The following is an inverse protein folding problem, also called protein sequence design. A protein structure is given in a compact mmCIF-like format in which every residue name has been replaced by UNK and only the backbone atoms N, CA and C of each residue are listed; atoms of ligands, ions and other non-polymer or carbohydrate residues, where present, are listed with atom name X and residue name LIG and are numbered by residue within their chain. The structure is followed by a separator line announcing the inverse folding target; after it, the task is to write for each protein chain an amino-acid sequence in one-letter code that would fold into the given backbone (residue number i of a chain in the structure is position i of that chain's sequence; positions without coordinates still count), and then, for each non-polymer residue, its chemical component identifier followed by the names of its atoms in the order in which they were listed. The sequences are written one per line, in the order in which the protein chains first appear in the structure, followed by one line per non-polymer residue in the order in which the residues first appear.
data_IF_499898451835
#
_entry.id   IF_499898451835
#
_cell.length_a   1.000
_cell.length_b   1.000
_cell.length_c   1.000
_cell.angle_alpha   90.00
_cell.angle_beta   90.00
_cell.angle_gamma   90.00
#
_symmetry.space_group_name_H-M   'P 1'
#
loop_
_entity.id
_entity.type
_entity.pdbx_description
1 polymer ?
#
# COMPACT_ATOMS: atom_id res chain seq x y z
N UNK A 1 4.81 1.81 56.92
CA UNK A 1 5.15 1.43 56.07
C UNK A 1 4.46 1.69 54.39
N UNK A 2 4.83 2.35 53.48
CA UNK A 2 3.79 2.70 52.41
C UNK A 2 3.32 1.36 51.80
N UNK A 3 2.10 1.48 52.02
CA UNK A 3 1.11 -0.41 51.14
C UNK A 3 1.57 0.25 49.72
N UNK A 4 2.54 -0.50 49.37
CA UNK A 4 3.10 -1.44 47.93
C UNK A 4 2.04 -2.30 47.52
N UNK A 5 1.72 -2.25 45.89
CA UNK A 5 1.40 -3.35 45.04
C UNK A 5 1.87 -3.69 44.05
N UNK A 6 1.58 -4.85 43.63
CA UNK A 6 2.24 -5.62 42.26
C UNK A 6 1.86 -5.44 41.21
N UNK A 7 2.13 -4.72 40.07
CA UNK A 7 1.51 -5.02 38.97
C UNK A 7 1.33 -5.87 38.44
N UNK A 8 0.49 -6.49 37.54
CA UNK A 8 0.53 -7.38 36.89
C UNK A 8 0.66 -7.56 35.28
N UNK A 9 0.81 -6.54 34.97
CA UNK A 9 1.87 -5.66 33.60
C UNK A 9 3.34 -6.00 33.79
N UNK A 10 3.93 -5.32 34.45
CA UNK A 10 5.50 -5.27 34.71
C UNK A 10 5.83 -6.30 35.94
N UNK A 11 5.09 -6.75 36.60
CA UNK A 11 5.51 -7.14 38.09
C UNK A 11 6.25 -6.47 39.07
N UNK A 12 6.52 -5.33 38.63
CA UNK A 12 7.39 -4.29 39.90
C UNK A 12 6.14 -4.21 41.35
N UNK A 13 6.88 -4.16 42.41
CA UNK A 13 6.21 -3.66 43.22
C UNK A 13 6.17 -1.96 43.45
N UNK A 14 5.22 -1.34 43.14
CA UNK A 14 4.80 0.30 42.89
C UNK A 14 3.88 0.75 44.16
N UNK A 15 4.32 2.03 44.81
CA UNK A 15 3.36 2.88 45.99
C UNK A 15 1.88 2.96 45.01
N UNK A 16 1.16 2.91 46.23
CA UNK A 16 -0.44 3.10 45.64
C UNK A 16 -0.76 4.73 44.86
N UNK A 17 0.24 5.30 45.59
CA UNK A 17 0.58 6.81 44.26
C UNK A 17 0.56 6.84 43.13
N UNK A 18 1.52 5.57 42.60
CA UNK A 18 1.98 5.51 41.27
C UNK A 18 0.93 4.53 40.30
N UNK A 19 -0.03 4.22 41.49
CA UNK A 19 -0.65 3.09 40.87
C UNK A 19 -2.24 3.68 39.96
N UNK A 20 -3.40 3.65 39.25
CA UNK A 20 -4.38 4.35 39.06
C UNK A 20 -5.41 3.10 38.92
N UNK A 21 -6.68 3.16 39.24
CA UNK A 21 -7.97 2.45 39.51
C UNK A 21 -8.34 2.98 38.16
N UNK A 22 -8.62 2.11 37.40
CA UNK A 22 -9.94 2.51 36.31
C UNK A 22 -11.17 2.47 36.78
N UNK A 23 -11.72 3.29 36.35
CA UNK A 23 -13.42 4.17 37.34
C UNK A 23 -14.14 2.94 36.79
N UNK A 24 -14.30 2.45 35.44
CA UNK A 24 -15.39 2.27 34.48
C UNK A 24 -15.37 0.18 35.24
N UNK A 25 -13.87 -0.23 35.25
CA UNK A 25 -14.07 -1.68 35.49
C UNK A 25 -13.17 -2.17 37.02
N UNK A 26 -13.23 -1.26 37.70
CA UNK A 26 -12.22 -1.33 38.73
C UNK A 26 -10.80 -2.11 38.37
N UNK A 27 -10.17 -2.36 37.52
CA UNK A 27 -9.09 -3.13 37.50
C UNK A 27 -7.76 -2.15 37.83
N UNK A 28 -6.94 -2.24 38.47
CA UNK A 28 -5.80 -1.66 39.01
C UNK A 28 -4.41 -2.08 37.99
N UNK A 29 -3.51 -0.88 37.51
CA UNK A 29 -2.56 -0.98 37.44
C UNK A 29 -1.53 -0.04 37.26
N UNK A 30 0.43 -0.18 37.13
CA UNK A 30 1.17 0.87 37.67
C UNK A 30 0.55 2.15 36.29
N UNK A 31 0.68 3.01 36.50
CA UNK A 31 0.34 4.33 35.73
C UNK A 31 1.25 4.22 34.60
N UNK A 32 2.76 4.25 34.97
CA UNK A 32 3.19 3.89 33.52
C UNK A 32 3.27 2.33 32.40
N UNK A 33 3.08 1.43 33.10
CA UNK A 33 2.15 0.27 32.26
C UNK A 33 0.93 0.87 31.66
N UNK A 34 -0.17 1.87 32.53
CA UNK A 34 -1.09 2.17 31.37
C UNK A 34 -1.06 3.20 30.66
N UNK A 35 0.28 4.20 30.87
CA UNK A 35 0.95 4.76 29.69
C UNK A 35 1.17 4.16 28.68
N UNK A 36 2.22 3.25 28.64
CA UNK A 36 3.04 2.39 27.67
C UNK A 36 2.08 1.93 26.62
N UNK A 37 0.57 1.07 27.83
CA UNK A 37 -0.07 0.29 26.57
C UNK A 37 -1.44 1.24 25.92
N UNK A 38 -1.16 2.51 26.30
CA UNK A 38 -2.44 3.18 25.89
C UNK A 38 -1.61 3.80 24.27
N UNK A 39 -0.19 4.50 24.81
CA UNK A 39 0.37 4.58 23.81
C UNK A 39 1.04 4.01 22.58
N UNK A 40 1.19 2.47 22.68
CA UNK A 40 1.58 1.84 22.13
C UNK A 40 0.11 1.71 20.76
N UNK A 41 -1.03 1.49 21.81
CA UNK A 41 -2.12 1.43 21.02
C UNK A 41 -2.42 2.41 20.10
N UNK A 42 -1.99 4.02 20.68
CA UNK A 42 -2.29 4.65 19.29
C UNK A 42 -1.02 4.90 18.22
N UNK A 43 0.21 4.18 18.47
CA UNK A 43 1.04 3.98 17.63
C UNK A 43 1.12 3.13 16.96
N UNK A 44 0.56 1.41 17.04
CA UNK A 44 -0.32 0.57 16.03
C UNK A 44 -1.38 1.20 15.44
N UNK A 45 -2.05 1.86 15.67
CA UNK A 45 -3.20 2.77 15.03
C UNK A 45 -4.13 1.86 15.48
N UNK A 46 -4.54 1.67 16.71
CA UNK A 46 -5.42 1.09 17.12
C UNK A 46 -7.12 1.67 17.28
N UNK A 47 -7.94 1.16 15.96
CA UNK A 47 -8.47 1.98 15.29
C UNK A 47 -9.77 1.56 16.59
N UNK A 48 -9.63 0.72 17.63
CA UNK A 48 -11.10 1.17 18.57
C UNK A 48 -10.17 1.82 19.66
N UNK A 49 -11.60 2.13 20.57
CA UNK A 49 -11.69 2.83 21.56
C UNK A 49 -10.12 2.07 22.88
N UNK A 50 -9.30 2.79 23.20
CA UNK A 50 -7.95 2.20 23.83
C UNK A 50 -8.81 1.70 25.14
N UNK A 51 -9.01 0.40 25.37
CA UNK A 51 -9.32 -0.96 26.19
C UNK A 51 -8.71 -0.99 27.61
N UNK A 52 -9.62 -1.58 28.46
CA UNK A 52 -8.64 -2.42 29.77
C UNK A 52 -7.38 -3.11 29.25
N UNK A 53 -6.02 -3.34 30.13
CA UNK A 53 -5.52 -4.22 29.38
C UNK A 53 -6.07 -6.05 29.89
N UNK A 54 -6.86 -5.91 30.83
CA UNK A 54 -7.16 -7.04 31.47
C UNK A 54 -7.68 -8.02 30.02
N UNK A 55 -7.58 -9.19 30.26
CA UNK A 55 -7.59 -9.94 28.86
C UNK A 55 -9.34 -10.61 29.02
N UNK A 56 -9.92 -10.41 30.55
CA UNK A 56 -11.39 -10.64 30.36
C UNK A 56 -12.14 -9.51 30.12
N UNK A 57 -12.09 -8.29 30.46
CA UNK A 57 -12.10 -7.03 30.31
C UNK A 57 -12.14 -5.94 28.55
N UNK A 58 -13.23 -5.99 28.42
CA UNK A 58 -13.81 -5.16 27.06
C UNK A 58 -13.58 -3.99 27.39
N UNK A 59 -13.94 -3.28 28.38
CA UNK A 59 -13.78 -2.12 28.35
C UNK A 59 -13.22 -0.80 27.75
N UNK A 60 -13.88 -0.13 27.04
CA UNK A 60 -13.17 1.17 26.98
C UNK A 60 -12.91 2.15 27.90
N UNK A 61 -11.90 2.36 27.80
CA UNK A 61 -11.21 3.42 28.56
C UNK A 61 -12.17 4.63 28.70
N UNK A 62 -12.54 5.23 29.92
CA UNK A 62 -12.64 7.20 29.74
C UNK A 62 -12.55 8.20 28.78
N UNK A 63 -12.90 8.83 28.25
CA UNK A 63 -11.64 9.63 27.51
C UNK A 63 -11.03 10.66 28.09
N UNK A 64 -11.33 11.17 29.39
CA UNK A 64 -10.50 11.85 30.56
C UNK A 64 -9.32 10.56 30.80
N UNK A 65 -9.50 9.48 31.21
CA UNK A 65 -8.33 8.86 31.21
C UNK A 65 -7.28 8.75 30.46
N UNK A 66 -7.64 8.76 29.45
CA UNK A 66 -7.36 8.64 28.22
C UNK A 66 -5.90 10.02 28.15
N UNK A 67 -6.55 11.06 27.72
CA UNK A 67 -6.13 12.24 28.24
C UNK A 67 -4.87 12.32 29.30
N UNK A 68 -5.32 12.20 30.51
CA UNK A 68 -3.92 11.94 31.07
C UNK A 68 -3.25 10.79 31.12
N UNK A 69 -3.47 9.81 30.24
CA UNK A 69 -2.66 8.54 30.07
C UNK A 69 -2.03 9.30 28.75
N UNK A 70 -2.05 10.32 27.95
CA UNK A 70 -1.88 9.61 26.89
C UNK A 70 -0.87 11.72 26.49
N UNK A 71 -1.39 12.41 27.55
CA UNK A 71 -0.94 13.76 27.39
C UNK A 71 -2.00 14.43 26.38
N UNK A 72 -1.89 15.94 26.18
CA UNK A 72 -2.47 16.73 24.87
C UNK A 72 -2.03 15.91 23.37
N UNK A 73 -0.85 15.63 23.52
CA UNK A 73 -0.48 15.61 21.84
C UNK A 73 -0.59 14.01 21.20
N UNK A 74 -0.95 13.41 22.19
CA UNK A 74 -1.38 11.86 22.12
C UNK A 74 -2.53 11.51 22.22
N UNK A 75 -3.32 12.10 22.56
CA UNK A 75 -4.77 12.36 22.80
C UNK A 75 -5.38 13.08 21.40
N UNK A 76 -4.91 14.38 21.43
CA UNK A 76 -5.24 14.25 19.91
C UNK A 76 -4.92 13.42 18.91
N UNK A 77 -4.28 12.88 18.92
CA UNK A 77 -3.88 11.49 17.75
C UNK A 77 -4.95 10.76 17.28
N UNK A 78 -5.02 10.38 19.02
CA UNK A 78 -6.01 9.72 18.99
C UNK A 78 -7.83 10.17 18.56
N UNK A 79 -7.81 11.43 19.08
CA UNK A 79 -9.02 11.54 18.49
C UNK A 79 -9.38 12.18 17.35
N UNK A 80 -8.30 11.72 16.53
CA UNK A 80 -8.13 12.01 15.00
C UNK A 80 -8.47 11.01 14.72
N UNK A 81 -7.63 9.91 14.90
CA UNK A 81 -8.07 8.37 14.19
C UNK A 81 -9.54 7.83 14.86
N UNK A 82 -10.24 8.50 15.97
CA UNK A 82 -11.22 7.99 16.28
C UNK A 82 -12.34 8.33 15.48
N UNK A 83 -12.31 9.72 15.35
CA UNK A 83 -13.04 10.27 14.17
C UNK A 83 -13.25 10.56 12.51
N UNK A 84 -11.89 10.10 12.29
CA UNK A 84 -11.58 9.32 10.81
C UNK A 84 -12.52 8.33 10.87
N UNK A 85 -12.05 6.91 11.57
CA UNK A 85 -12.80 5.93 11.75
C UNK A 85 -14.26 6.34 11.73
N UNK A 86 -14.97 6.91 12.38
CA UNK A 86 -16.27 7.48 12.85
C UNK A 86 -17.25 7.73 11.42
N UNK A 87 -16.08 8.57 11.00
CA UNK A 87 -16.66 8.82 9.51
C UNK A 87 -16.50 7.74 8.39
N UNK A 88 -15.04 7.11 8.32
CA UNK A 88 -15.17 5.96 7.94
C UNK A 88 -16.40 5.00 7.72
N UNK A 89 -16.91 4.87 8.35
CA UNK A 89 -18.00 4.01 9.06
C UNK A 89 -19.96 4.51 8.28
N UNK A 90 -19.79 5.77 8.14
CA UNK A 90 -20.81 6.28 7.29
C UNK A 90 -20.82 6.01 5.72
N UNK A 91 -21.90 5.84 5.63
CA UNK A 91 -22.25 4.93 4.23
C UNK A 91 -22.04 6.31 2.79
N UNK A 92 -22.28 7.09 3.62
CA UNK A 92 -22.33 8.85 3.21
C UNK A 92 -21.40 9.81 2.68
N UNK A 93 -20.37 9.12 3.79
CA UNK A 93 -18.98 10.49 3.48
C UNK A 93 -17.91 9.43 3.09
N UNK A 94 -17.63 10.91 2.11
CA UNK A 94 -16.66 10.29 1.12
C UNK A 94 -15.38 11.50 1.12
N UNK A 95 -14.11 11.05 0.50
CA UNK A 95 -13.18 12.52 0.98
C UNK A 95 -13.14 12.81 -0.50
N UNK A 96 -12.34 14.34 -0.07
CA UNK A 96 -12.41 15.17 -1.42
C UNK A 96 -11.10 15.02 -1.93
N UNK A 97 -11.03 14.17 -3.57
CA UNK A 97 -9.20 13.65 -3.85
C UNK A 97 -8.46 14.85 -4.48
N UNK A 98 -8.58 16.42 -3.84
CA UNK A 98 -8.13 17.39 -3.87
C UNK A 98 -7.40 17.83 -2.87
N UNK A 99 -7.95 18.03 -1.65
CA UNK A 99 -7.26 18.66 -0.35
C UNK A 99 -7.96 17.55 0.92
N UNK A 100 -8.27 16.27 0.66
CA UNK A 100 -8.45 15.43 1.52
C UNK A 100 -9.72 15.54 2.65
N UNK A 101 -10.57 16.89 2.69
CA UNK A 101 -11.42 17.04 3.12
C UNK A 101 -12.77 16.39 3.29
N UNK A 102 -13.40 16.25 4.40
CA UNK A 102 -14.57 15.16 4.55
C UNK A 102 -15.67 15.71 3.95
N UNK A 103 -16.68 15.00 2.80
CA UNK A 103 -17.94 15.87 1.84
C UNK A 103 -18.66 14.81 2.49
N UNK A 104 -20.28 14.88 2.11
CA UNK A 104 -21.10 14.14 2.15
C UNK A 104 -21.65 14.11 0.92
N UNK A 105 -21.80 12.71 0.39
CA UNK A 105 -22.41 12.69 -1.01
C UNK A 105 -24.09 13.09 -1.11
N UNK A 106 -24.71 12.55 -2.21
CA UNK A 106 -25.83 12.99 -2.45
C UNK A 106 -26.47 11.89 -3.05
N UNK A 107 -27.62 11.80 -3.16
CA UNK A 107 -28.57 10.52 -3.81
C UNK A 107 -27.68 9.78 -4.89
N UNK A 108 -27.39 11.00 -5.72
CA UNK A 108 -27.01 10.95 -7.31
C UNK A 108 -25.12 10.35 -7.29
N UNK A 109 -24.80 10.02 -5.98
CA UNK A 109 -23.34 9.81 -5.98
C UNK A 109 -22.34 11.38 -6.53
N UNK A 110 -22.89 12.39 -6.26
CA UNK A 110 -22.13 13.68 -6.48
C UNK A 110 -21.85 14.10 -4.88
N UNK A 111 -20.60 14.54 -4.71
CA UNK A 111 -19.99 15.09 -3.49
C UNK A 111 -19.40 16.47 -4.20
N UNK A 112 -19.73 17.21 -3.20
CA UNK A 112 -19.10 18.91 -3.49
C UNK A 112 -18.46 19.23 -2.07
N UNK A 113 -17.08 19.56 -2.71
CA UNK A 113 -16.24 19.79 -1.06
C UNK A 113 -16.45 21.32 -0.92
N UNK A 114 -16.87 21.39 0.32
CA UNK A 114 -16.74 22.54 1.01
C UNK A 114 -15.44 23.42 1.33
N UNK A 115 -14.71 23.17 1.12
CA UNK A 115 -13.07 23.47 1.19
C UNK A 115 -12.94 24.19 -0.38
N UNK A 116 -12.45 23.62 -1.06
CA UNK A 116 -12.54 23.61 -2.49
C UNK A 116 -13.13 23.45 -3.47
N UNK A 117 -14.46 23.79 -3.10
CA UNK A 117 -15.70 23.95 -4.27
C UNK A 117 -15.54 22.63 -5.37
N UNK A 118 -14.48 21.95 -5.45
CA UNK A 118 -14.32 21.20 -6.20
C UNK A 118 -16.08 20.11 -6.02
N UNK A 119 -16.32 19.95 -7.46
CA UNK A 119 -17.56 18.87 -7.83
C UNK A 119 -16.62 17.70 -8.12
N UNK A 120 -17.50 16.38 -7.58
CA UNK A 120 -16.86 15.37 -7.83
C UNK A 120 -17.62 13.84 -7.54
N UNK A 121 -17.61 12.71 -8.50
CA UNK A 121 -18.22 11.30 -8.40
C UNK A 121 -17.68 10.89 -7.53
N UNK A 122 -18.67 10.02 -6.60
CA UNK A 122 -18.53 9.91 -5.18
C UNK A 122 -17.11 8.28 -5.29
N UNK A 123 -17.99 7.44 -6.52
CA UNK A 123 -17.63 6.00 -7.01
C UNK A 123 -16.27 6.41 -7.54
N UNK A 124 -15.72 7.06 -8.16
CA UNK A 124 -14.59 6.86 -9.38
C UNK A 124 -13.49 8.28 -8.63
N UNK A 125 -13.96 9.37 -8.13
CA UNK A 125 -13.31 10.41 -7.51
C UNK A 125 -13.06 11.70 -8.78
N UNK A 126 -13.36 10.94 -9.67
CA UNK A 126 -12.94 12.11 -10.82
C UNK A 126 -13.84 13.27 -10.92
N UNK A 127 -13.95 14.03 -11.66
CA UNK A 127 -14.74 14.95 -11.88
C UNK A 127 -16.51 14.77 -12.44
N UNK A 128 -17.43 15.33 -11.62
CA UNK A 128 -18.83 14.90 -11.96
C UNK A 128 -19.16 14.94 -13.14
N UNK A 129 -19.69 13.72 -13.33
CA UNK A 129 -20.06 13.38 -14.93
C UNK A 129 -21.79 12.86 -14.66
N UNK A 130 -22.62 13.86 -14.88
CA UNK A 130 -24.03 13.63 -15.03
C UNK A 130 -24.25 12.89 -16.18
N UNK A 131 -25.23 11.92 -16.26
CA UNK A 131 -25.78 10.80 -17.02
C UNK A 131 -24.58 9.77 -17.89
N UNK A 132 -23.37 9.88 -17.43
CA UNK A 132 -22.37 8.91 -17.49
C UNK A 132 -21.86 8.19 -16.47
N UNK A 133 -21.74 6.70 -17.04
CA UNK A 133 -21.19 5.82 -16.19
C UNK A 133 -20.22 5.73 -15.71
N UNK A 134 -19.56 5.66 -14.52
CA UNK A 134 -17.93 5.79 -13.94
C UNK A 134 -17.16 4.59 -15.04
N UNK A 135 -16.03 5.41 -15.63
CA UNK A 135 -15.17 4.11 -16.19
C UNK A 135 -14.59 3.43 -15.29
N UNK A 136 -14.59 1.88 -15.92
CA UNK A 136 -14.11 0.72 -14.86
C UNK A 136 -12.98 0.93 -14.67
N UNK A 137 -11.62 0.76 -14.03
CA UNK A 137 -10.28 0.94 -13.92
C UNK A 137 -9.85 0.08 -14.84
N UNK A 138 -9.94 -0.95 -16.25
CA UNK A 138 -9.34 -1.03 -17.46
C UNK A 138 -9.72 -0.26 -18.38
N UNK A 139 -11.27 0.14 -18.43
CA UNK A 139 -11.05 1.20 -19.29
C UNK A 139 -10.17 2.57 -19.27
N UNK A 140 -10.39 3.24 -18.06
CA UNK A 140 -9.58 4.12 -17.22
C UNK A 140 -8.14 3.82 -17.93
N UNK A 141 -7.65 3.05 -17.52
CA UNK A 141 -6.09 2.40 -17.99
C UNK A 141 -6.23 2.58 -19.33
N UNK A 142 -6.65 1.82 -20.32
CA UNK A 142 -6.86 1.64 -21.84
C UNK A 142 -7.28 3.22 -22.45
N UNK A 143 -8.12 4.09 -21.94
CA UNK A 143 -7.94 5.91 -22.20
C UNK A 143 -6.96 6.51 -21.76
N UNK A 144 -6.12 6.16 -20.97
CA UNK A 144 -4.28 6.77 -19.97
C UNK A 144 -3.73 6.14 -20.94
N UNK A 145 -3.81 5.12 -21.33
CA UNK A 145 -2.68 4.39 -22.62
C UNK A 145 -2.61 5.00 -23.76
N UNK A 146 -4.20 4.84 -24.59
CA UNK A 146 -4.36 5.93 -25.64
C UNK A 146 -3.65 7.15 -25.33
N UNK A 147 -3.80 8.26 -24.72
CA UNK A 147 -3.83 10.01 -24.25
C UNK A 147 -1.93 9.84 -23.97
N UNK A 148 -1.39 9.12 -24.16
CA UNK A 148 0.10 8.87 -23.66
C UNK A 148 0.79 9.09 -24.73
N UNK A 149 -0.12 8.50 -26.05
CA UNK A 149 0.87 8.69 -28.04
C UNK A 149 0.08 9.86 -28.21
N UNK A 150 -0.96 11.04 -27.91
CA UNK A 150 -1.84 12.21 -28.76
C UNK A 150 -1.19 13.70 -27.64
N UNK A 151 -0.49 13.86 -26.88
CA UNK A 151 -0.17 14.70 -26.15
C UNK A 151 0.48 15.40 -27.45
N UNK A 152 0.26 16.70 -27.56
CA UNK A 152 0.88 17.83 -28.38
C UNK A 152 2.42 17.64 -27.75
N UNK A 153 3.17 17.67 -28.88
CA UNK A 153 5.17 18.04 -28.74
C UNK A 153 4.88 19.29 -27.74
N UNK A 154 5.46 19.04 -26.68
CA UNK A 154 5.61 20.08 -25.31
C UNK A 154 5.88 19.85 -24.05
N UNK A 155 4.48 18.92 -23.53
CA UNK A 155 4.43 18.97 -22.08
C UNK A 155 4.94 17.72 -21.64
N UNK A 156 6.23 17.85 -21.16
CA UNK A 156 6.88 16.18 -20.66
C UNK A 156 6.39 16.46 -19.93
N UNK A 157 5.89 17.23 -18.62
CA UNK A 157 5.66 16.78 -17.33
C UNK A 157 4.43 16.29 -17.47
N UNK A 158 3.04 16.77 -18.31
CA UNK A 158 1.80 16.57 -18.23
C UNK A 158 1.88 14.68 -19.09
N UNK A 159 2.85 14.68 -19.86
CA UNK A 159 3.06 13.03 -20.50
C UNK A 159 3.80 12.15 -19.34
N UNK A 160 4.37 12.42 -18.41
CA UNK A 160 5.23 11.51 -17.69
C UNK A 160 3.78 11.29 -16.09
N UNK A 161 3.14 12.33 -16.29
CA UNK A 161 2.00 12.24 -14.89
C UNK A 161 0.91 11.16 -15.25
N UNK A 162 0.48 11.52 -17.01
CA UNK A 162 -0.03 10.36 -17.27
C UNK A 162 0.38 9.01 -17.16
N UNK A 163 1.56 8.83 -17.32
CA UNK A 163 2.52 7.64 -17.28
C UNK A 163 2.07 7.07 -15.98
N UNK A 164 3.05 7.85 -14.82
CA UNK A 164 2.77 7.61 -13.66
C UNK A 164 1.54 7.05 -13.50
N UNK A 165 0.28 8.18 -13.84
CA UNK A 165 -1.11 7.43 -12.89
C UNK A 165 -1.72 6.31 -13.87
N UNK A 166 -1.12 5.48 -14.98
CA UNK A 166 -1.63 4.26 -15.52
C UNK A 166 -0.35 3.16 -14.58
N UNK A 167 0.31 3.30 -14.29
CA UNK A 167 1.11 2.48 -13.63
C UNK A 167 0.81 2.58 -11.82
N UNK A 168 0.41 3.96 -11.46
CA UNK A 168 -0.12 3.57 -10.16
C UNK A 168 -1.29 2.47 -10.49
N UNK A 169 -2.08 2.92 -11.12
CA UNK A 169 -3.33 2.08 -11.42
C UNK A 169 -3.10 0.53 -12.15
N UNK A 170 -2.33 0.55 -12.84
CA UNK A 170 -2.41 -1.10 -13.04
C UNK A 170 -1.48 -1.79 -11.99
N UNK A 171 -0.87 -1.29 -11.05
CA UNK A 171 -0.33 -1.85 -9.98
C UNK A 171 -1.36 -1.70 -8.67
N UNK A 172 -2.26 -1.25 -8.15
CA UNK A 172 -3.24 -1.13 -7.52
C UNK A 172 -4.42 -2.09 -8.10
N UNK A 173 -4.52 -2.07 -8.87
CA UNK A 173 -5.44 -3.25 -9.88
C UNK A 173 -5.05 -4.72 -9.58
N UNK A 174 -3.67 -5.10 -9.50
CA UNK A 174 -3.11 -6.13 -9.92
C UNK A 174 -2.94 -6.62 -7.87
N UNK A 175 -2.09 -5.63 -7.18
CA UNK A 175 -1.75 -6.21 -6.16
C UNK A 175 -2.66 -5.89 -5.15
N UNK A 176 -3.89 -4.63 -5.19
CA UNK A 176 -4.99 -4.81 -4.38
C UNK A 176 -6.49 -5.42 -4.16
N UNK A 177 -6.86 -5.70 -3.19
CA UNK A 177 -8.17 -5.92 -3.61
C UNK A 177 -8.87 -5.67 -2.19
N UNK A 178 -10.38 -5.48 -2.41
CA UNK A 178 -10.97 -5.35 -1.21
C UNK A 178 -11.87 -6.33 -0.74
N UNK A 179 -11.49 -6.35 0.65
CA UNK A 179 -12.37 -7.06 1.78
C UNK A 179 -13.69 -7.23 1.35
N UNK A 180 -14.47 -9.11 1.06
CA UNK A 180 -15.54 -9.06 0.61
C UNK A 180 -16.63 -9.16 1.81
N UNK A 181 -16.07 -9.00 3.16
CA UNK A 181 -16.93 -8.80 4.30
C UNK A 181 -17.39 -6.81 4.63
N UNK A 182 -16.19 -6.15 4.03
CA UNK A 182 -16.65 -4.78 4.77
C UNK A 182 -16.11 -3.71 3.21
N UNK A 183 -15.47 -4.05 2.38
CA UNK A 183 -15.05 -3.31 1.38
C UNK A 183 -13.43 -2.48 1.23
N UNK A 184 -12.88 -2.39 2.67
CA UNK A 184 -11.81 -2.20 2.99
C UNK A 184 -10.98 -2.78 1.70
N UNK A 185 -10.13 -1.82 1.18
CA UNK A 185 -8.73 -1.98 0.37
C UNK A 185 -7.98 -2.61 1.17
N UNK A 186 -7.10 -3.81 0.74
CA UNK A 186 -5.99 -4.42 1.24
C UNK A 186 -5.37 -5.49 -0.14
N UNK A 187 -4.01 -5.15 1.06
CA UNK A 187 -2.43 -5.31 0.23
C UNK A 187 -2.29 -6.49 0.44
N UNK A 188 -1.77 -8.04 -0.23
CA UNK A 188 -1.02 -8.90 -0.08
C UNK A 188 0.34 -8.39 0.18
N UNK A 189 0.94 -8.42 1.28
CA UNK A 189 1.94 -8.69 2.47
C UNK A 189 2.68 -10.02 2.11
N UNK A 190 2.12 -10.81 2.18
CA UNK A 190 2.94 -12.33 1.86
C UNK A 190 2.50 -13.35 0.70
N UNK A 191 3.08 -14.15 0.39
CA UNK A 191 2.37 -15.29 -0.62
C UNK A 191 1.33 -16.02 -0.10
N UNK A 192 0.72 -15.86 1.30
CA UNK A 192 -0.47 -16.49 1.58
C UNK A 192 -1.71 -16.20 1.02
N UNK A 193 -2.41 -17.09 0.28
CA UNK A 193 -3.64 -16.45 -0.10
C UNK A 193 -4.83 -16.45 0.96
N UNK A 194 -4.61 -16.57 2.48
CA UNK A 194 -5.35 -16.65 3.41
C UNK A 194 -4.94 -14.82 4.23
N UNK A 195 -6.13 -14.27 3.79
CA UNK A 195 -5.90 -12.63 4.07
C UNK A 195 -6.79 -12.31 5.29
N UNK A 196 -6.35 -11.41 6.32
CA UNK A 196 -6.89 -10.99 7.01
C UNK A 196 -7.04 -9.43 7.19
N UNK A 197 -8.76 -9.02 7.33
CA UNK A 197 -8.89 -7.79 7.27
C UNK A 197 -8.17 -6.87 8.43
N UNK A 198 -6.92 -6.05 8.14
CA UNK A 198 -6.88 -5.40 9.12
C UNK A 198 -7.99 -4.62 10.32
N UNK A 199 -9.31 -3.99 9.37
CA UNK A 199 -10.62 -3.33 9.67
C UNK A 199 -11.06 -3.96 10.16
N UNK A 200 -11.80 -5.40 10.04
CA UNK A 200 -13.15 -5.96 10.49
C UNK A 200 -12.79 -7.56 10.72
N UNK A 201 -11.22 -7.51 10.96
CA UNK A 201 -11.04 -9.28 11.29
C UNK A 201 -11.28 -10.65 10.71
N UNK A 202 -12.28 -10.22 9.56
CA UNK A 202 -12.77 -11.20 8.50
C UNK A 202 -11.97 -12.00 7.96
N UNK A 203 -11.33 -13.34 8.22
CA UNK A 203 -10.54 -14.05 7.20
C UNK A 203 -11.68 -14.39 5.96
N UNK A 204 -10.54 -14.12 4.82
CA UNK A 204 -10.66 -14.29 3.59
C UNK A 204 -9.63 -15.06 2.27
N UNK A 205 -10.29 -15.44 1.17
CA UNK A 205 -9.10 -15.55 0.45
C UNK A 205 -8.87 -14.75 -0.71
N UNK A 206 -7.90 -14.48 -0.73
CA UNK A 206 -7.38 -13.79 -1.90
C UNK A 206 -7.55 -13.91 -3.35
N UNK A 207 -7.92 -15.22 -3.98
CA UNK A 207 -7.73 -15.54 -4.96
C UNK A 207 -9.70 -15.71 -5.53
N UNK A 208 -10.60 -16.33 -4.43
CA UNK A 208 -11.96 -16.10 -4.97
C UNK A 208 -12.48 -15.25 -4.10
N UNK A 209 -12.27 -14.29 -3.34
CA UNK A 209 -12.65 -13.26 -3.07
C UNK A 209 -13.83 -13.54 -1.77
N UNK A 210 -13.95 -14.96 -1.17
CA UNK A 210 -14.84 -15.51 -0.44
C UNK A 210 -14.04 -15.22 1.43
N UNK A 211 -15.43 -14.65 2.22
CA UNK A 211 -15.19 -15.29 3.61
C UNK A 211 -15.38 -16.64 3.60
N UNK A 212 -14.08 -16.63 4.89
CA UNK A 212 -13.52 -18.42 5.07
C UNK A 212 -13.01 -18.39 6.38
N UNK A 213 -14.07 -19.23 7.29
CA UNK A 213 -13.18 -19.78 8.71
C UNK A 213 -11.97 -20.51 8.84
N UNK A 214 -11.16 -20.53 9.18
CA UNK A 214 -9.98 -21.31 9.47
C UNK A 214 -9.48 -21.46 8.23
N UNK A 215 -8.79 -23.09 7.51
CA UNK A 215 -7.68 -22.98 6.92
C UNK A 215 -8.68 -24.54 5.90
N UNK A 216 -9.64 -24.69 6.00
CA UNK A 216 -10.52 -25.80 5.21
C UNK A 216 -10.91 -25.41 3.93
N UNK A 217 -11.17 -24.20 3.91
CA UNK A 217 -11.32 -23.73 2.34
C UNK A 217 -10.01 -24.29 1.18
N UNK A 218 -8.59 -24.00 1.67
CA UNK A 218 -7.37 -24.84 1.07
C UNK A 218 -7.19 -25.97 1.30
N UNK A 219 -8.29 -27.32 1.90
CA UNK A 219 -7.67 -28.03 1.61
C UNK A 219 -8.73 -28.93 0.92
N UNK A 220 -10.26 -28.33 0.92
CA UNK A 220 -11.43 -28.69 0.31
C UNK A 220 -11.92 -28.24 -1.27
N UNK A 221 -10.96 -26.91 -1.44
CA UNK A 221 -11.73 -26.25 -2.59
C UNK A 221 -10.26 -26.18 -3.51
N UNK A 222 -10.74 -25.35 -4.57
CA UNK A 222 -9.63 -25.28 -6.07
C UNK A 222 -8.69 -24.53 -5.59
N UNK A 223 -8.81 -23.46 -3.97
CA UNK A 223 -7.93 -21.91 -3.89
C UNK A 223 -6.64 -23.07 -3.60
N UNK A 224 -5.54 -22.50 -3.89
CA UNK A 224 -4.36 -23.08 -3.11
C UNK A 224 -3.96 -22.31 -1.66
N UNK A 225 -3.49 -22.62 -1.07
CA UNK A 225 -3.40 -21.58 0.13
C UNK A 225 -1.69 -20.49 -0.36
N UNK A 226 -0.87 -21.82 -0.94
CA UNK A 226 0.15 -20.97 -1.45
C UNK A 226 0.61 -20.88 -3.05
N UNK A 227 0.60 -20.01 -3.97
CA UNK A 227 0.61 -20.29 -5.32
C UNK A 227 2.30 -20.57 -5.83
N UNK A 228 2.07 -21.75 -6.65
CA UNK A 228 3.33 -22.15 -6.75
C UNK A 228 4.63 -21.09 -7.56
N UNK A 229 4.12 -20.21 -8.03
CA UNK A 229 4.61 -19.42 -9.04
C UNK A 229 5.08 -18.30 -7.88
N UNK A 230 4.45 -17.62 -6.70
CA UNK A 230 4.75 -17.22 -5.80
C UNK A 230 5.93 -17.30 -4.82
N UNK A 231 5.94 -19.04 -4.83
CA UNK A 231 6.82 -19.95 -3.72
C UNK A 231 7.71 -19.78 -4.78
N UNK A 232 7.99 -20.29 -6.62
CA UNK A 232 8.88 -19.90 -7.08
C UNK A 232 9.76 -18.74 -7.23
N UNK A 233 8.85 -17.49 -7.05
CA UNK A 233 9.37 -16.52 -7.00
C UNK A 233 9.70 -15.94 -5.96
N UNK A 234 9.59 -16.34 -4.79
CA UNK A 234 10.32 -15.77 -3.24
C UNK A 234 11.08 -16.77 -3.26
N UNK A 235 11.28 -17.96 -3.61
CA UNK A 235 12.63 -18.98 -4.00
C UNK A 235 13.60 -18.13 -4.79
N UNK A 236 13.41 -17.56 -5.64
CA UNK A 236 14.55 -17.14 -6.85
C UNK A 236 14.68 -15.44 -6.05
N UNK A 237 14.11 -14.93 -5.21
CA UNK A 237 14.22 -13.82 -4.52
C UNK A 237 15.09 -14.02 -3.33
N UNK A 238 15.31 -15.25 -2.43
CA UNK A 238 15.60 -15.33 -1.49
C UNK A 238 17.46 -15.92 -1.59
N UNK A 239 17.14 -16.81 -2.55
CA UNK A 239 18.69 -16.71 -3.51
C UNK A 239 19.27 -15.59 -4.08
N UNK A 240 18.50 -14.67 -4.66
CA UNK A 240 19.07 -13.67 -4.88
C UNK A 240 19.37 -12.31 -4.39
N UNK A 241 18.69 -11.62 -3.31
CA UNK A 241 18.54 -10.76 -2.47
C UNK A 241 17.29 -9.90 -2.62
N UNK A 242 16.53 -9.37 -1.54
CA UNK A 242 15.29 -9.32 -1.50
C UNK A 242 14.88 -7.93 -1.97
N UNK A 243 15.98 -6.96 -2.26
CA UNK A 243 15.76 -5.60 -3.11
C UNK A 243 15.60 -5.83 -4.57
N UNK A 244 16.05 -7.15 -4.90
CA UNK A 244 15.77 -7.10 -6.49
C UNK A 244 14.42 -7.55 -6.69
N UNK A 245 13.36 -8.46 -6.15
CA UNK A 245 12.41 -8.24 -6.16
C UNK A 245 11.38 -7.62 -6.79
N UNK A 246 11.21 -5.86 -5.90
CA UNK A 246 10.76 -5.18 -6.34
C UNK A 246 10.92 -4.22 -7.71
N UNK A 247 12.87 -5.01 -7.95
CA UNK A 247 13.00 -4.09 -9.36
C UNK A 247 12.68 -4.86 -10.40
N UNK A 248 12.64 -5.96 -10.21
CA UNK A 248 11.74 -6.83 -11.12
C UNK A 248 10.42 -6.47 -11.67
N UNK A 249 9.32 -6.24 -10.43
CA UNK A 249 8.13 -6.26 -10.95
C UNK A 249 7.73 -5.12 -11.10
N UNK A 250 8.42 -3.95 -10.99
CA UNK A 250 8.27 -2.51 -11.19
C UNK A 250 8.82 -2.77 -13.04
N UNK A 251 9.97 -3.17 -13.60
CA UNK A 251 10.57 -3.93 -14.60
C UNK A 251 9.75 -4.68 -15.63
N UNK A 252 8.55 -5.14 -15.06
CA UNK A 252 7.69 -5.94 -15.50
C UNK A 252 6.56 -5.12 -16.07
N UNK A 253 5.94 -3.65 -14.79
CA UNK A 253 4.92 -3.26 -14.83
C UNK A 253 5.33 -2.17 -15.90
N UNK A 254 6.32 -1.76 -16.14
CA UNK A 254 7.07 -0.44 -16.80
C UNK A 254 7.25 -1.24 -18.38
N UNK A 255 7.67 -2.46 -18.49
CA UNK A 255 7.67 -2.94 -19.57
C UNK A 255 6.26 -3.19 -20.76
N UNK A 256 5.34 -3.35 -19.93
CA UNK A 256 3.71 -3.76 -20.16
C UNK A 256 3.06 -2.33 -20.53
N UNK A 257 3.72 -1.17 -19.81
CA UNK A 257 3.03 -0.14 -20.23
C UNK A 257 3.93 0.91 -20.67
N UNK A 258 5.10 1.07 -21.09
CA UNK A 258 6.01 1.60 -21.99
C UNK A 258 6.59 0.88 -23.00
N UNK A 259 6.71 -0.50 -23.54
CA UNK A 259 7.21 -1.64 -24.12
C UNK A 259 6.56 -1.12 -25.77
N UNK A 260 5.47 -0.10 -25.88
CA UNK A 260 5.20 0.21 -27.46
C UNK A 260 4.97 1.12 -27.21
N UNK A 261 5.75 1.92 -26.62
CA UNK A 261 5.83 3.21 -27.14
C UNK A 261 6.56 3.76 -28.24
N UNK A 262 6.52 4.91 -29.17
CA UNK A 262 6.90 5.12 -30.08
C UNK A 262 8.96 5.13 -30.15
N UNK A 263 9.07 6.20 -28.88
CA UNK A 263 10.19 6.58 -28.32
C UNK A 263 11.37 5.19 -27.07
N UNK A 264 10.55 4.49 -27.22
CA UNK A 264 11.10 3.20 -26.59
C UNK A 264 11.39 1.91 -27.52
N UNK A 265 13.00 1.70 -27.44
CA UNK A 265 13.10 0.24 -28.22
C UNK A 265 12.78 -1.00 -26.88
N UNK A 266 13.38 -2.33 -27.39
CA UNK A 266 12.95 -3.60 -26.42
C UNK A 266 14.45 -4.10 -27.02
N UNK A 267 15.37 -4.87 -25.93
CA UNK A 267 16.08 -5.90 -25.98
C UNK A 267 16.04 -6.47 -25.49
N UNK A 268 16.33 -7.98 -25.68
CA UNK A 268 16.60 -9.15 -24.83
C UNK A 268 18.17 -9.24 -24.11
N UNK A 269 18.08 -9.52 -22.51
CA UNK A 269 19.37 -9.48 -21.76
C UNK A 269 19.99 -10.78 -22.32
N UNK A 270 21.54 -10.61 -23.01
CA UNK A 270 22.03 -11.85 -23.60
C UNK A 270 22.88 -12.91 -21.99
N UNK A 271 22.13 -12.90 -20.63
CA UNK A 271 22.40 -13.57 -19.70
C UNK A 271 21.51 -14.03 -19.34
N UNK A 272 20.03 -13.80 -18.94
CA UNK A 272 18.71 -13.93 -18.73
C UNK A 272 17.77 -14.41 -19.63
N UNK A 273 17.93 -13.66 -20.80
CA UNK A 273 17.14 -13.35 -22.08
C UNK A 273 15.42 -12.55 -21.62
N UNK A 274 15.68 -12.05 -20.41
CA UNK A 274 14.92 -10.82 -19.99
C UNK A 274 14.35 -9.31 -21.15
N UNK A 275 13.19 -9.50 -21.57
CA UNK A 275 13.11 -8.11 -22.39
C UNK A 275 12.98 -6.74 -21.35
N UNK A 276 14.17 -5.86 -21.68
CA UNK A 276 14.22 -4.25 -21.31
C UNK A 276 14.14 -3.37 -21.99
N UNK A 277 13.76 -2.27 -21.79
CA UNK A 277 13.49 -0.78 -22.42
C UNK A 277 14.79 -0.31 -22.58
N UNK A 278 15.33 0.58 -23.57
CA UNK A 278 15.75 1.25 -23.98
C UNK A 278 15.55 2.55 -24.18
N UNK A 279 15.30 3.15 -23.17
CA UNK A 279 14.81 4.77 -22.78
C UNK A 279 16.30 5.62 -23.63
N UNK A 280 15.72 6.37 -24.94
CA UNK A 280 16.48 7.39 -25.43
C UNK A 280 17.69 6.88 -26.10
N UNK A 281 19.12 7.32 -25.74
CA UNK A 281 19.99 7.17 -26.85
C UNK A 281 20.99 5.95 -26.46
N UNK A 282 20.91 5.97 -24.53
CA UNK A 282 22.07 5.59 -24.23
C UNK A 282 21.43 3.64 -24.78
N UNK A 283 23.34 3.31 -24.74
CA UNK A 283 23.45 2.17 -25.21
C UNK A 283 23.68 0.89 -24.20
N UNK A 284 24.29 1.57 -22.67
CA UNK A 284 24.24 1.03 -21.77
C UNK A 284 23.51 0.66 -21.21
N UNK A 285 22.67 -0.43 -21.26
CA UNK A 285 21.79 -1.14 -20.44
C UNK A 285 22.11 -1.78 -19.17
N UNK A 286 21.66 -2.02 -17.84
CA UNK A 286 21.89 -2.64 -17.01
C UNK A 286 20.23 -3.55 -17.10
N UNK A 287 20.27 -4.93 -16.95
CA UNK A 287 18.96 -5.50 -16.87
C UNK A 287 18.24 -5.51 -15.33
N UNK A 288 17.06 -5.09 -15.56
CA UNK A 288 16.45 -5.09 -14.06
C UNK A 288 15.88 -6.73 -13.72
N UNK A 289 16.22 -7.71 -14.40
CA UNK A 289 15.83 -9.12 -13.74
C UNK A 289 17.48 -9.81 -13.26
N UNK A 290 18.67 -9.86 -13.74
CA UNK A 290 20.35 -10.44 -14.07
C UNK A 290 20.72 -9.17 -12.85
N UNK A 291 20.50 -7.96 -12.72
CA UNK A 291 21.62 -6.96 -12.52
C UNK A 291 22.39 -7.06 -13.90
N UNK A 292 22.83 -7.39 -14.42
CA UNK A 292 23.95 -7.82 -15.63
C UNK A 292 24.13 -6.01 -16.48
N UNK A 293 25.09 -6.12 -16.90
CA UNK A 293 25.03 -4.63 -17.40
C UNK A 293 25.63 -5.41 -19.39
N UNK A 294 24.98 -4.71 -20.23
CA UNK A 294 24.60 -5.04 -21.29
C UNK A 294 24.87 -3.97 -21.97
N UNK A 295 25.69 -4.26 -23.27
CA UNK A 295 25.34 -3.10 -24.19
C UNK A 295 24.25 -3.62 -26.07
N UNK A 296 23.21 -2.61 -25.85
CA UNK A 296 22.03 -2.48 -26.60
C UNK A 296 22.63 -2.87 -28.26
N UNK A 297 23.84 -2.08 -28.57
CA UNK A 297 23.89 -2.08 -30.24
C UNK A 297 24.55 -3.57 -30.73
N UNK A 298 25.58 -4.27 -29.46
CA UNK A 298 26.20 -5.32 -30.17
C UNK A 298 25.65 -6.16 -29.06
N UNK A 299 25.02 -6.52 -28.49
CA UNK A 299 24.17 -7.80 -26.86
C UNK A 299 25.42 -8.64 -26.43
N UNK A 300 26.11 -7.28 -26.47
CA UNK A 300 27.50 -8.41 -25.46
C UNK A 300 27.22 -7.91 -23.76
N UNK A 301 27.61 -8.97 -22.65
CA UNK A 301 27.11 -8.93 -21.59
C UNK A 301 28.93 -8.00 -20.99
N UNK A 302 28.54 -7.03 -20.45
CA UNK A 302 29.56 -6.23 -19.99
C UNK A 302 29.77 -6.70 -18.65
N UNK A 303 31.83 -6.85 -18.52
CA UNK A 303 31.88 -7.77 -17.37
C UNK A 303 33.09 -6.26 -16.57
N UNK A 304 33.10 -6.03 -15.50
CA UNK A 304 34.21 -4.82 -14.95
C UNK A 304 33.30 -3.64 -14.84
N UNK A 305 34.95 -2.74 -15.50
CA UNK A 305 34.58 -1.12 -15.86
C UNK A 305 33.89 -0.84 -17.29
N UNK A 306 32.45 -1.20 -16.73
CA UNK A 306 31.57 -1.53 -18.01
C UNK A 306 31.47 -0.23 -18.93
N UNK A 307 32.21 0.89 -18.34
CA UNK A 307 32.65 2.14 -19.27
C UNK A 307 33.52 2.18 -20.55
N UNK A 308 34.74 1.15 -20.15
CA UNK A 308 35.61 0.89 -21.09
C UNK A 308 35.08 -0.20 -22.63
N UNK A 309 33.52 -0.48 -22.76
CA UNK A 309 33.29 -0.92 -23.88
C UNK A 309 33.04 0.06 -24.70
N UNK A 310 32.83 1.28 -24.47
CA UNK A 310 32.35 2.86 -25.63
C UNK A 310 33.66 3.58 -25.52
N UNK A 311 34.52 3.21 -25.16
CA UNK A 311 36.05 4.44 -25.14
C UNK A 311 36.98 3.45 -26.11
N UNK A 312 37.13 3.75 -27.08
CA UNK A 312 38.24 3.77 -28.20
C UNK A 312 37.78 3.59 -30.00
N UNK A 313 38.30 3.61 -30.68
CA UNK A 313 38.31 3.99 -32.15
C UNK A 313 36.79 2.72 -32.89
N UNK A 314 36.77 1.57 -32.02
CA UNK A 314 36.63 0.10 -32.68
C UNK A 314 35.63 -0.21 -31.10
N UNK A 315 34.98 0.70 -30.55
CA UNK A 315 34.00 0.60 -29.24
C UNK A 315 32.94 1.08 -29.89
N UNK A 316 31.58 0.15 -29.42
CA UNK A 316 30.40 0.97 -29.40
C UNK A 316 30.01 2.27 -29.20
N UNK A 317 29.46 2.65 -29.71
CA UNK A 317 28.95 4.53 -29.10
C UNK A 317 28.10 4.32 -27.74
N UNK A 318 28.84 4.84 -26.70
CA UNK A 318 27.71 4.79 -25.96
C UNK A 318 25.92 5.07 -25.91
N UNK A 319 26.21 6.55 -26.28
CA UNK A 319 25.04 7.15 -27.26
C UNK A 319 24.84 6.93 -28.54
N UNK A 320 23.71 5.97 -28.99
CA UNK A 320 23.37 6.06 -30.21
C UNK A 320 22.84 7.43 -30.71
N UNK A 321 22.36 7.31 -32.28
CA UNK A 321 22.36 8.71 -32.89
C UNK A 321 20.41 8.73 -32.69
#
# INVERSE_FOLDING_TARGET
MAATWTCSICFDQVPGSACLRLPDCGHFYCTACLRASAAAQVELGALENIRCPEPACRRPLAPYVVKELLGEAGYGRWEELLLQRTLDRMEDVVYCPRCEAVCIEDKDHCAQCSNCLYVFCSFCQDSWHPGSECLDPHERLRVLERRKGASAAGDRRHEMDLVNQAMSLKYLTSHSRKCPACGMATIKNEGCNKMTCGYCRAAWCWKCQQVITGYDHFRESRCNMFDQEEINRWNAMMMWGGERAQEVEMGQVMLQVRGNAPDVQLCRCPVCGQENLREGRNNLLRCWSCNCHFCYSCRQWLRGRVGQHFIGQAACKQHGD
#
